data_IF_789989853302
#
_entry.id   IF_789989853302
#
_cell.length_a   1.000
_cell.length_b   1.000
_cell.length_c   1.000
_cell.angle_alpha   90.00
_cell.angle_beta   90.00
_cell.angle_gamma   90.00
#
_symmetry.space_group_name_H-M   'P 1'
#
loop_
_entity.id
_entity.type
_entity.pdbx_description
1 polymer ?
#
# COMPACT_ATOMS: atom_id res chain seq x y z
N UNK A 1 2.40 -20.91 -3.74
CA UNK A 1 2.36 -19.55 -3.84
C UNK A 1 1.75 -19.17 -2.78
N UNK A 2 1.53 -18.68 -2.02
CA UNK A 2 0.11 -17.90 -0.67
C UNK A 2 -0.36 -16.65 -1.53
N UNK A 3 -1.34 -16.79 -1.60
CA UNK A 3 -2.62 -15.20 -1.60
C UNK A 3 -2.33 -14.41 -1.09
N UNK A 4 -1.93 -13.21 -1.19
CA UNK A 4 -1.79 -11.94 -0.44
C UNK A 4 -3.64 -11.60 -0.13
N UNK A 5 -4.19 -10.78 0.43
CA UNK A 5 -5.21 -10.29 0.96
C UNK A 5 -6.22 -9.49 -0.59
N UNK A 6 -7.10 -10.29 -0.31
CA UNK A 6 -8.52 -9.90 -1.92
C UNK A 6 -8.46 -8.83 -2.56
N UNK A 7 -8.70 -9.03 -3.63
CA UNK A 7 -9.13 -7.47 -4.58
C UNK A 7 -7.90 -7.45 -5.38
N UNK A 8 -7.24 -7.76 -5.54
CA UNK A 8 -5.55 -7.75 -6.43
C UNK A 8 -4.12 -7.42 -5.54
N UNK A 9 -4.53 -7.82 -4.75
CA UNK A 9 -3.12 -8.56 -3.46
C UNK A 9 -1.93 -9.19 -4.59
N UNK A 10 -0.93 -9.52 -4.19
CA UNK A 10 0.14 -10.06 -5.37
C UNK A 10 0.27 -11.63 -4.37
N UNK A 11 1.25 -12.23 -4.89
CA UNK A 11 1.60 -13.45 -4.17
C UNK A 11 2.52 -13.85 -3.53
N UNK A 12 3.06 -14.29 -2.33
CA UNK A 12 4.17 -14.68 -1.84
C UNK A 12 5.42 -16.27 -2.25
N UNK A 13 6.25 -16.00 -2.44
CA UNK A 13 6.43 -17.52 -2.37
C UNK A 13 6.31 -18.13 -1.38
N UNK A 14 6.00 -19.30 -1.27
CA UNK A 14 6.05 -20.42 -0.11
C UNK A 14 6.70 -21.70 -0.62
N UNK A 15 8.00 -21.63 -0.14
CA UNK A 15 8.67 -22.88 -1.19
C UNK A 15 9.76 -23.62 -0.01
N UNK A 16 9.84 -24.55 -0.01
CA UNK A 16 10.53 -25.35 1.38
C UNK A 16 11.99 -25.67 0.42
N UNK A 17 13.09 -25.23 1.25
CA UNK A 17 13.98 -25.76 0.87
C UNK A 17 14.29 -27.17 1.24
N UNK A 18 13.39 -27.51 1.95
CA UNK A 18 13.70 -29.13 3.45
C UNK A 18 12.36 -29.10 3.68
N UNK A 19 11.90 -30.27 4.84
CA UNK A 19 10.65 -30.43 5.47
C UNK A 19 10.49 -29.87 5.96
N UNK A 20 11.76 -29.29 7.07
CA UNK A 20 12.38 -28.61 8.19
C UNK A 20 12.57 -26.99 8.02
N UNK A 21 12.94 -26.41 6.57
CA UNK A 21 12.66 -25.41 6.57
C UNK A 21 11.86 -24.34 5.47
N UNK A 22 11.07 -24.09 6.39
CA UNK A 22 10.05 -23.53 5.60
C UNK A 22 9.90 -22.14 5.33
N UNK A 23 10.24 -21.33 4.68
CA UNK A 23 9.53 -20.01 4.89
C UNK A 23 8.55 -19.69 4.44
N UNK A 24 8.39 -18.61 5.76
CA UNK A 24 7.04 -17.97 5.31
C UNK A 24 6.79 -16.26 4.58
N UNK A 25 6.92 -15.76 3.55
CA UNK A 25 6.31 -14.40 3.19
C UNK A 25 5.20 -14.65 3.19
N UNK A 26 4.34 -12.86 3.13
CA UNK A 26 2.65 -12.87 3.61
C UNK A 26 3.06 -12.28 1.40
N UNK A 27 1.62 -12.37 1.59
CA UNK A 27 1.78 -11.65 -0.30
C UNK A 27 0.86 -10.25 0.34
N UNK A 28 0.77 -9.30 -0.52
CA UNK A 28 0.68 -7.83 0.00
C UNK A 28 -1.20 -7.83 -0.39
N UNK A 29 -2.01 -6.79 0.57
CA UNK A 29 -3.08 -6.91 0.17
C UNK A 29 -3.92 -5.39 -0.56
N UNK A 30 -5.54 -5.64 -0.57
CA UNK A 30 -6.16 -4.43 -1.30
C UNK A 30 -6.99 -4.23 -0.22
N UNK A 31 -7.41 -2.73 -0.57
CA UNK A 31 -9.10 -2.59 0.08
C UNK A 31 -9.29 -1.86 -1.09
N UNK A 32 -10.85 -1.90 -1.35
CA UNK A 32 -11.36 -0.98 -2.62
C UNK A 32 -12.75 -0.82 -2.42
N UNK A 33 -13.28 0.21 -3.08
CA UNK A 33 -14.70 0.79 -2.82
C UNK A 33 -15.00 0.37 -4.49
N UNK A 34 -16.08 -0.72 -4.57
CA UNK A 34 -16.56 -0.63 -6.32
C UNK A 34 -17.89 -0.60 -6.40
N UNK A 35 -17.95 0.08 -7.25
CA UNK A 35 -19.48 0.68 -8.07
C UNK A 35 -19.94 -0.37 -9.60
N UNK A 36 -21.27 -0.68 -9.55
CA UNK A 36 -21.77 -1.54 -10.75
C UNK A 36 -20.85 -2.58 -11.51
N UNK A 37 -19.70 -2.70 -11.07
CA UNK A 37 -18.81 -4.45 -11.36
C UNK A 37 -17.85 -4.48 -10.88
N UNK A 38 -17.37 -5.85 -10.48
CA UNK A 38 -16.92 -6.36 -8.94
C UNK A 38 -15.03 -6.15 -9.97
N UNK A 39 -14.59 -5.51 -10.64
CA UNK A 39 -13.70 -5.24 -11.32
C UNK A 39 -12.59 -4.40 -11.00
N UNK A 40 -11.44 -3.86 -11.68
CA UNK A 40 -10.32 -2.89 -11.73
C UNK A 40 -10.74 -1.49 -11.88
N UNK A 41 -11.77 -1.60 -13.23
CA UNK A 41 -12.20 -0.08 -13.67
C UNK A 41 -13.01 0.19 -13.08
N UNK A 42 -13.93 -0.10 -12.33
CA UNK A 42 -15.01 0.62 -11.26
C UNK A 42 -14.62 0.87 -9.83
N UNK A 43 -13.45 0.70 -9.66
CA UNK A 43 -12.75 1.12 -7.93
C UNK A 43 -12.71 2.64 -7.82
N UNK A 44 -13.15 3.25 -6.92
CA UNK A 44 -13.58 4.51 -6.58
C UNK A 44 -12.49 5.36 -5.11
N UNK A 45 -12.40 4.50 -4.31
CA UNK A 45 -11.70 4.24 -3.32
C UNK A 45 -10.42 2.98 -3.43
N UNK A 46 -9.52 3.02 -3.70
CA UNK A 46 -8.39 2.25 -2.94
C UNK A 46 -7.06 2.39 -2.55
N UNK A 47 -6.58 1.28 -1.97
CA UNK A 47 -5.08 1.42 -1.28
C UNK A 47 -4.60 -0.57 -0.87
N UNK A 48 -3.55 -0.36 -0.29
CA UNK A 48 -2.93 -1.86 -0.36
C UNK A 48 -1.52 -1.43 0.50
N UNK A 49 -1.80 -2.21 1.42
CA UNK A 49 0.09 -2.67 2.34
C UNK A 49 0.54 -3.93 1.48
N UNK A 50 1.88 -3.69 1.79
CA UNK A 50 2.64 -5.12 1.22
C UNK A 50 3.31 -6.05 2.20
N UNK A 51 3.41 -7.08 1.53
CA UNK A 51 3.85 -8.23 2.31
C UNK A 51 5.34 -7.92 2.75
N UNK A 52 5.29 -8.93 4.24
CA UNK A 52 6.60 -8.92 4.96
C UNK A 52 7.39 -10.42 4.85
N UNK A 53 8.51 -10.41 5.28
CA UNK A 53 8.80 -11.74 5.63
C UNK A 53 9.89 -11.98 6.71
N UNK A 54 9.77 -13.00 7.36
CA UNK A 54 10.62 -13.42 8.19
C UNK A 54 11.04 -14.84 8.09
N UNK A 55 12.54 -15.24 8.31
CA UNK A 55 13.08 -16.48 8.41
C UNK A 55 14.19 -16.88 9.51
N UNK A 56 13.24 -16.21 10.52
CA UNK A 56 15.02 -16.21 11.88
C UNK A 56 14.11 -16.64 13.05
N UNK A 57 15.07 -17.07 13.53
CA UNK A 57 15.04 -17.78 15.31
C UNK A 57 14.57 -17.04 16.30
N UNK A 58 13.67 -17.47 16.97
CA UNK A 58 13.39 -16.26 18.04
C UNK A 58 14.50 -16.14 19.34
N UNK A 59 15.63 -17.02 19.36
CA UNK A 59 16.42 -16.64 20.47
C UNK A 59 17.56 -15.32 20.09
N UNK A 60 17.37 -14.59 18.97
CA UNK A 60 18.40 -14.01 18.58
C UNK A 60 17.52 -12.57 18.79
N UNK A 61 17.57 -11.84 19.88
CA UNK A 61 16.99 -10.71 20.20
C UNK A 61 17.22 -9.32 18.93
N UNK A 62 17.57 -9.71 17.84
CA UNK A 62 18.10 -8.58 16.91
C UNK A 62 17.06 -7.69 16.04
N UNK A 63 16.37 -7.44 16.65
CA UNK A 63 15.63 -6.58 15.75
C UNK A 63 15.94 -5.24 15.08
N UNK A 64 15.42 -4.86 13.64
CA UNK A 64 15.97 -4.56 12.70
C UNK A 64 17.34 -4.87 11.99
N UNK A 65 17.74 -6.47 12.30
CA UNK A 65 18.89 -6.59 11.56
C UNK A 65 18.99 -7.62 10.58
N UNK A 66 19.86 -8.25 10.21
CA UNK A 66 19.63 -9.85 9.49
C UNK A 66 18.12 -10.50 9.53
N UNK A 67 17.55 -10.52 8.37
CA UNK A 67 16.35 -10.90 8.55
C UNK A 67 14.89 -10.85 8.95
N UNK A 68 15.67 -9.79 8.90
CA UNK A 68 14.11 -8.56 9.41
C UNK A 68 13.26 -8.10 8.01
N UNK A 69 12.84 -8.21 7.29
CA UNK A 69 11.93 -8.08 6.09
C UNK A 69 10.57 -7.25 6.39
N UNK A 70 10.38 -5.97 6.31
CA UNK A 70 9.14 -5.40 7.07
C UNK A 70 8.53 -4.81 5.31
N UNK A 71 7.52 -5.23 5.62
CA UNK A 71 6.76 -4.90 4.11
C UNK A 71 6.06 -3.03 4.03
N UNK A 72 5.83 -2.64 3.11
CA UNK A 72 5.83 -0.96 3.28
C UNK A 72 3.92 -0.85 3.17
N UNK A 73 3.77 0.33 4.03
CA UNK A 73 2.86 0.58 3.86
C UNK A 73 1.85 1.12 2.54
N UNK A 74 0.69 0.74 2.85
CA UNK A 74 -0.09 1.15 1.42
C UNK A 74 -0.60 2.05 1.96
N UNK A 75 -1.26 3.40 1.31
CA UNK A 75 -2.02 4.25 1.51
C UNK A 75 -1.18 6.03 0.98
N UNK A 76 -1.46 6.96 1.20
CA UNK A 76 -1.15 8.46 0.81
C UNK A 76 -0.71 7.77 -1.10
N UNK A 77 -0.82 9.13 -1.30
CA UNK A 77 -0.59 9.45 -3.06
C UNK A 77 0.83 8.81 -3.11
N UNK A 78 1.71 8.90 -2.44
CA UNK A 78 2.77 8.20 -2.64
C UNK A 78 2.93 6.81 -1.62
N UNK A 79 2.74 5.63 -1.68
CA UNK A 79 2.89 4.58 -0.77
C UNK A 79 4.67 4.21 -0.33
N UNK A 80 4.49 4.08 0.59
CA UNK A 80 5.75 3.07 0.79
C UNK A 80 6.93 2.76 0.07
N UNK A 81 7.98 1.90 0.40
CA UNK A 81 8.52 1.09 -0.21
C UNK A 81 9.06 -0.05 0.91
N UNK A 82 9.80 -0.38 0.94
CA UNK A 82 10.04 -1.71 1.77
C UNK A 82 11.18 -1.88 2.92
N UNK A 83 11.80 -2.98 3.51
CA UNK A 83 12.80 -3.06 4.14
C UNK A 83 13.53 -4.02 4.04
N UNK A 84 14.08 -3.91 4.00
CA UNK A 84 15.43 -5.35 3.70
C UNK A 84 16.66 -5.56 4.71
N UNK A 85 16.47 -6.62 5.22
CA UNK A 85 17.48 -6.23 6.15
C UNK A 85 17.55 -5.14 7.86
N UNK A 86 16.17 -4.58 8.09
CA UNK A 86 16.16 -3.57 8.64
C UNK A 86 16.45 -2.30 8.09
N UNK A 87 17.04 -2.38 6.56
CA UNK A 87 17.06 -0.95 6.37
C UNK A 87 16.01 -0.56 5.23
N UNK A 88 15.81 0.60 4.79
CA UNK A 88 14.61 1.25 4.06
C UNK A 88 15.10 1.66 2.87
N UNK A 89 14.56 0.95 1.63
CA UNK A 89 14.60 0.59 0.61
C UNK A 89 13.39 1.80 -0.29
N UNK A 90 13.79 2.98 -0.86
CA UNK A 90 12.36 4.27 -1.27
C UNK A 90 12.80 4.24 -2.63
N UNK A 91 13.73 3.75 -3.37
CA UNK A 91 13.48 3.93 -4.80
C UNK A 91 12.73 3.33 -5.20
N UNK A 92 11.61 2.18 -5.37
CA UNK A 92 10.66 1.63 -5.06
C UNK A 92 9.70 1.58 -5.28
N UNK A 93 8.53 3.21 -5.30
CA UNK A 93 7.66 3.23 -4.98
C UNK A 93 6.32 3.52 -5.66
N UNK A 94 5.20 3.28 -5.59
CA UNK A 94 4.27 3.72 -6.04
C UNK A 94 3.21 4.95 -5.83
N UNK A 95 2.92 5.67 -6.57
CA UNK A 95 2.01 6.54 -6.63
C UNK A 95 0.71 6.99 -7.44
N UNK A 96 0.20 7.77 -7.36
CA UNK A 96 -0.84 8.08 -8.44
C UNK A 96 -0.73 8.48 -9.66
N UNK A 97 0.65 8.07 -10.50
CA UNK A 97 0.88 8.16 -12.01
C UNK A 97 1.19 7.09 -12.23
N UNK A 98 2.30 6.58 -11.48
CA UNK A 98 3.21 5.34 -11.90
C UNK A 98 3.50 4.19 -10.65
N UNK A 99 3.85 3.12 -10.78
CA UNK A 99 3.83 1.96 -10.06
C UNK A 99 4.09 0.65 -10.63
N UNK A 100 4.15 -0.79 -10.13
CA UNK A 100 4.01 -1.94 -10.75
C UNK A 100 3.51 -2.03 -12.15
N UNK A 101 2.20 -1.53 -11.97
CA UNK A 101 1.26 -1.74 -12.57
C UNK A 101 -0.26 -1.22 -11.72
N UNK A 102 -1.16 -1.09 -12.92
CA UNK A 102 -2.36 -0.50 -12.84
C UNK A 102 -3.24 -1.31 -11.76
N UNK A 103 -3.84 -1.39 -10.34
CA UNK A 103 -4.78 -2.07 -9.73
C UNK A 103 -3.90 -3.38 -8.96
N UNK A 104 -2.46 -3.65 -9.50
CA UNK A 104 -2.18 -4.90 -8.90
C UNK A 104 -0.71 -4.64 -7.99
N UNK A 105 -0.31 -5.20 -6.99
CA UNK A 105 1.05 -5.23 -6.89
C UNK A 105 1.81 -6.09 -7.57
N UNK A 106 3.14 -6.14 -7.08
CA UNK A 106 4.09 -7.26 -7.86
C UNK A 106 3.95 -8.35 -6.82
N UNK A 107 3.85 -9.73 -7.77
CA UNK A 107 4.25 -11.06 -6.90
C UNK A 107 5.85 -11.43 -6.63
N UNK A 108 6.25 -11.88 -5.53
CA UNK A 108 7.55 -12.68 -5.96
C UNK A 108 7.51 -13.64 -6.73
N UNK A 109 9.00 -13.36 -7.79
CA UNK A 109 9.40 -14.10 -8.42
C UNK A 109 10.85 -14.72 -8.57
N UNK A 110 11.01 -15.77 -8.80
CA UNK A 110 12.34 -16.52 -8.91
C UNK A 110 13.60 -15.52 -9.22
N UNK A 111 12.90 -14.83 -10.19
CA UNK A 111 14.38 -14.35 -11.23
C UNK A 111 14.25 -13.03 -11.26
N UNK A 112 13.35 -12.27 -10.05
CA UNK A 112 13.24 -10.86 -9.73
C UNK A 112 12.51 -10.26 -10.87
N UNK A 113 12.00 -8.82 -10.88
CA UNK A 113 11.31 -8.42 -11.50
C UNK A 113 10.95 -8.51 -13.14
N UNK A 114 9.86 -8.76 -13.65
CA UNK A 114 9.58 -8.68 -15.02
C UNK A 114 9.62 -7.15 -15.53
N UNK A 115 9.06 -6.32 -14.68
CA UNK A 115 8.91 -4.97 -14.70
C UNK A 115 10.15 -4.33 -15.19
N UNK A 116 10.02 -3.10 -16.35
CA UNK A 116 11.38 -2.46 -16.43
C UNK A 116 11.81 -1.99 -15.18
N UNK A 117 10.75 -1.12 -14.23
CA UNK A 117 10.50 -0.32 -13.44
C UNK A 117 10.53 -0.75 -11.88
N UNK A 118 10.97 -3.03 -11.92
CA UNK A 118 10.77 -3.12 -10.87
C UNK A 118 12.83 -3.35 -10.25
N UNK A 119 12.07 -4.47 -9.09
CA UNK A 119 14.10 -5.13 -8.44
C UNK A 119 14.13 -5.82 -9.61
N UNK A 120 15.20 -5.78 -9.90
CA UNK A 120 16.45 -6.89 -10.87
C UNK A 120 16.89 -7.71 -10.04
N UNK A 121 17.31 -7.29 -9.09
CA UNK A 121 18.51 -7.94 -8.39
C UNK A 121 17.04 -9.22 -7.56
N UNK A 122 17.76 -10.43 -6.94
CA UNK A 122 17.12 -11.51 -6.15
C UNK A 122 17.99 -11.77 -5.28
N UNK A 123 17.25 -12.30 -4.04
CA UNK A 123 18.58 -13.18 -3.15
C UNK A 123 17.67 -13.48 -2.22
N UNK A 124 17.68 -14.59 -2.13
CA UNK A 124 17.42 -15.81 -1.25
C UNK A 124 16.37 -16.50 -2.11
N UNK A 125 16.19 -18.27 -1.52
CA UNK A 125 15.16 -18.74 -2.09
C UNK A 125 13.77 -18.68 -1.96
N UNK A 126 13.73 -18.85 -0.98
CA UNK A 126 12.56 -19.17 0.60
C UNK A 126 12.29 -17.36 0.74
N UNK A 127 10.84 -17.31 1.28
CA UNK A 127 10.73 -16.25 1.83
C UNK A 127 10.65 -14.94 1.17
N UNK A 128 10.09 -15.24 0.23
CA UNK A 128 9.67 -13.61 -0.57
C UNK A 128 8.35 -13.57 -0.53
N UNK A 129 7.89 -12.27 0.02
CA UNK A 129 7.02 -11.50 0.25
C UNK A 129 6.11 -10.85 -1.28
N UNK A 130 4.89 -10.56 -1.48
CA UNK A 130 4.46 -10.11 -2.37
C UNK A 130 4.11 -8.61 -2.42
N UNK A 131 4.67 -7.76 -3.20
CA UNK A 131 4.17 -5.87 -2.87
C UNK A 131 2.12 -5.93 -3.19
N UNK A 132 1.79 -5.05 -2.07
CA UNK A 132 0.95 -4.28 -2.00
C UNK A 132 -0.07 -3.96 -3.43
N UNK A 133 -1.64 -4.18 -3.19
CA UNK A 133 -2.35 -3.54 -4.52
C UNK A 133 -2.19 -1.90 -4.23
N UNK A 134 -2.62 -1.22 -5.28
CA UNK A 134 -2.90 0.65 -5.31
C UNK A 134 -3.99 0.83 -6.22
N UNK A 135 -3.90 1.84 -6.07
CA UNK A 135 -4.14 2.61 -8.04
C UNK A 135 -3.01 2.05 -8.53
N UNK A 136 -1.92 2.55 -8.40
CA UNK A 136 -0.61 1.66 -8.92
C UNK A 136 0.25 1.02 -7.81
N UNK A 137 0.12 -0.23 -7.84
CA UNK A 137 0.83 -1.35 -6.88
C UNK A 137 2.22 -1.22 -6.80
N UNK A 138 2.68 -1.54 -5.86
CA UNK A 138 4.13 -1.44 -5.16
C UNK A 138 5.10 -2.77 -5.50
N UNK A 139 5.85 -2.65 -5.81
CA UNK A 139 7.33 -3.56 -5.54
C UNK A 139 7.48 -4.32 -5.28
N UNK A 140 7.67 -5.82 -5.29
CA UNK A 140 8.66 -6.57 -5.02
C UNK A 140 9.37 -6.98 -5.01
N UNK A 141 10.25 -7.15 -3.05
CA UNK A 141 11.97 -6.91 -3.68
C UNK A 141 12.78 -8.13 -3.57
N UNK A 142 11.93 -9.49 -3.95
CA UNK A 142 12.52 -10.46 -4.66
C UNK A 142 13.79 -11.02 -3.89
N UNK A 143 13.76 -10.52 -2.15
CA UNK A 143 14.36 -10.83 -1.39
C UNK A 143 13.95 -11.73 0.00
N UNK A 144 14.61 -12.51 0.12
CA UNK A 144 13.95 -13.84 1.10
C UNK A 144 14.42 -13.06 2.19
N UNK A 145 15.09 -12.08 2.86
CA UNK A 145 14.76 -11.15 4.04
C UNK A 145 14.48 -9.66 3.96
N UNK A 146 13.81 -9.72 3.15
CA UNK A 146 13.39 -8.24 2.60
C UNK A 146 11.61 -8.60 2.12
N UNK A 147 11.10 -7.12 2.78
CA UNK A 147 9.60 -6.85 2.71
C UNK A 147 9.32 -7.05 1.34
N UNK A 148 8.13 -6.07 0.85
CA UNK A 148 7.63 -5.51 -0.21
C UNK A 148 6.89 -4.32 -0.06
N UNK A 149 7.03 -3.51 -1.05
CA UNK A 149 6.37 -2.13 -0.91
C UNK A 149 4.71 -2.09 -1.10
N UNK A 150 4.03 -1.13 -0.80
CA UNK A 150 2.63 -0.49 -0.82
C UNK A 150 2.13 -0.51 -2.09
N UNK A 151 1.35 -0.03 -2.47
CA UNK A 151 0.41 0.19 -3.37
C UNK A 151 -0.31 1.62 -2.89
N UNK A 152 0.16 2.63 -4.06
CA UNK A 152 -0.55 4.12 -3.85
C UNK A 152 -2.00 3.52 -3.60
N UNK A 153 -2.51 5.24 -3.08
CA UNK A 153 -4.18 5.37 -2.51
C UNK A 153 -4.45 6.21 -3.31
N UNK A 154 -5.59 6.09 -3.76
CA UNK A 154 -6.35 7.12 -5.08
C UNK A 154 -7.74 7.10 -4.20
N UNK A 155 -8.75 7.93 -4.55
CA UNK A 155 -9.74 8.54 -4.50
C UNK A 155 -10.29 9.38 -5.60
N UNK A 156 -11.77 8.64 -6.40
CA UNK A 156 -12.34 9.53 -6.91
C UNK A 156 -12.94 11.17 -6.70
N UNK A 157 -12.01 11.89 -6.84
CA UNK A 157 -12.62 13.57 -6.23
C UNK A 157 -12.40 14.26 -7.09
N UNK A 158 -12.52 15.72 -6.86
CA UNK A 158 -12.59 16.69 -7.98
C UNK A 158 -11.45 17.30 -8.42
N UNK A 159 -10.25 16.82 -8.06
CA UNK A 159 -9.18 17.39 -8.17
C UNK A 159 -8.19 15.84 -8.63
N UNK A 160 -8.72 14.65 -8.86
CA UNK A 160 -8.39 13.55 -8.71
C UNK A 160 -7.64 13.34 -10.47
N UNK A 161 -6.34 13.17 -10.41
CA UNK A 161 -5.37 13.06 -11.07
C UNK A 161 -6.45 11.40 -12.21
N UNK A 162 -6.61 11.46 -13.61
CA UNK A 162 -7.14 10.24 -13.69
C UNK A 162 -6.29 10.45 -15.53
N UNK A 163 -5.40 9.35 -15.65
CA UNK A 163 -4.81 9.34 -16.75
C UNK A 163 -5.88 9.13 -18.03
N UNK A 164 -5.37 9.77 -18.77
CA UNK A 164 -6.38 10.38 -20.50
C UNK A 164 -5.92 9.03 -21.15
N UNK A 165 -6.56 8.33 -21.82
CA UNK A 165 -6.70 7.49 -22.79
C UNK A 165 -6.78 5.50 -22.13
N UNK A 166 -5.93 4.56 -22.60
CA UNK A 166 -6.03 3.66 -21.98
C UNK A 166 -4.87 3.74 -20.83
N UNK A 167 -5.17 2.36 -19.79
CA UNK A 167 -4.22 2.31 -18.50
C UNK A 167 -4.30 1.07 -19.05
N UNK A 168 -2.90 0.46 -18.26
CA UNK A 168 -2.34 -0.87 -18.52
C UNK A 168 -2.69 -1.36 -17.02
N UNK A 169 -2.91 -2.74 -17.04
CA UNK A 169 -3.41 -3.64 -15.78
C UNK A 169 -1.97 -4.64 -16.75
N UNK A 170 -1.22 -5.35 -16.00
CA UNK A 170 -0.06 -6.16 -16.81
C UNK A 170 -0.14 -7.65 -15.56
N UNK A 171 -1.24 -7.74 -14.67
CA UNK A 171 -2.02 -8.26 -13.48
C UNK A 171 -0.49 -8.66 -12.64
N UNK A 172 -0.24 -9.36 -11.76
CA UNK A 172 0.34 -9.29 -10.73
C UNK A 172 2.05 -9.78 -11.06
N UNK A 173 2.08 -11.12 -12.03
CA UNK A 173 3.22 -11.75 -12.69
C UNK A 173 3.43 -11.00 -13.99
N UNK A 174 3.23 -9.29 -14.24
CA UNK A 174 3.53 -9.26 -15.19
C UNK A 174 2.87 -9.57 -16.57
N UNK A 175 2.59 -10.99 -16.63
CA UNK A 175 2.05 -11.76 -17.95
C UNK A 175 0.54 -11.69 -18.67
N UNK A 176 -0.85 -11.14 -17.97
CA UNK A 176 -2.04 -10.67 -17.63
C UNK A 176 -2.13 -9.25 -18.57
N UNK A 177 -2.30 -8.91 -19.59
CA UNK A 177 -2.35 -7.39 -20.45
C UNK A 177 -3.54 -7.47 -20.27
N UNK A 178 -4.41 -6.12 -19.75
CA UNK A 178 -5.88 -5.89 -20.06
C UNK A 178 -5.22 -4.31 -20.06
N UNK A 179 -5.86 -3.67 -21.03
CA UNK A 179 -5.98 -2.22 -21.03
C UNK A 179 -6.73 -1.33 -21.86
N UNK A 180 -7.38 -0.22 -20.85
CA UNK A 180 -8.87 0.18 -21.68
C UNK A 180 -8.40 1.79 -20.37
N UNK A 181 -9.59 2.38 -21.06
CA UNK A 181 -9.95 4.09 -19.99
C UNK A 181 -10.42 3.26 -18.58
N UNK A 182 -10.27 4.20 -17.45
CA UNK A 182 -10.94 4.07 -16.59
C UNK A 182 -12.51 4.39 -16.87
N UNK A 183 -13.37 3.31 -15.69
CA UNK A 183 -14.36 3.70 -15.97
C UNK A 183 -15.44 5.15 -15.93
N UNK A 184 -14.87 5.93 -14.63
CA UNK A 184 -15.86 6.89 -14.30
C UNK A 184 -15.06 7.76 -14.87
N UNK A 185 -15.73 9.04 -14.94
CA UNK A 185 -15.45 10.53 -15.15
C UNK A 185 -15.93 11.27 -14.13
N UNK A 186 -15.22 12.50 -14.09
CA UNK A 186 -15.84 13.34 -13.03
C UNK A 186 -17.09 13.94 -12.99
N UNK A 187 -18.09 13.96 -13.73
CA UNK A 187 -19.09 14.34 -14.31
C UNK A 187 -19.84 13.31 -13.58
N UNK A 188 -20.03 11.92 -13.53
CA UNK A 188 -20.42 10.90 -13.48
C UNK A 188 -21.18 10.68 -11.97
N UNK A 189 -20.73 11.61 -11.13
CA UNK A 189 -22.03 11.49 -9.71
C UNK A 189 -20.50 10.90 -8.80
N UNK A 190 -19.61 10.40 -8.79
CA UNK A 190 -19.33 9.15 -7.74
C UNK A 190 -18.13 10.37 -7.22
N UNK A 191 -18.08 11.45 -7.09
CA UNK A 191 -16.95 12.30 -6.07
C UNK A 191 -16.92 12.00 -4.68
N UNK A 192 -16.00 12.10 -4.13
CA UNK A 192 -15.26 12.18 -2.59
C UNK A 192 -15.32 13.63 -2.38
N UNK A 193 -15.40 13.98 -1.24
CA UNK A 193 -15.25 15.00 -0.90
C UNK A 193 -14.42 15.19 0.62
N UNK A 194 -13.98 16.21 1.49
CA UNK A 194 -13.33 16.15 2.19
C UNK A 194 -12.28 15.07 2.66
N UNK A 195 -11.49 14.78 1.85
CA UNK A 195 -10.72 13.59 1.86
C UNK A 195 -9.00 13.86 2.76
N UNK A 196 -9.37 13.09 3.31
CA UNK A 196 -7.87 12.74 4.17
C UNK A 196 -7.51 11.66 4.05
N UNK A 197 -6.38 11.49 3.42
CA UNK A 197 -5.23 10.58 3.42
C UNK A 197 -4.53 10.40 4.07
N UNK A 198 -4.14 9.24 4.81
CA UNK A 198 -2.83 9.08 5.95
C UNK A 198 -2.35 7.94 5.53
N UNK A 199 -1.20 8.04 5.07
CA UNK A 199 -0.35 6.66 4.63
C UNK A 199 -0.45 5.81 6.16
N UNK A 200 -0.64 4.59 6.11
CA UNK A 200 -0.28 3.79 7.64
C UNK A 200 1.33 4.33 7.75
N UNK A 201 1.66 5.75 8.22
CA UNK A 201 3.20 6.00 8.25
C UNK A 201 4.01 5.29 9.78
N UNK A 202 4.11 4.45 9.39
CA UNK A 202 5.63 4.18 10.30
C UNK A 202 6.75 4.87 10.23
N UNK A 203 6.45 5.89 10.98
CA UNK A 203 7.49 7.04 11.13
C UNK A 203 8.08 5.98 12.85
N UNK A 204 8.99 5.43 12.52
CA UNK A 204 9.47 4.94 14.00
C UNK A 204 9.23 3.04 14.14
N UNK A 205 9.56 2.68 14.83
CA UNK A 205 9.73 1.24 15.38
C UNK A 205 7.94 1.18 15.31
N UNK A 206 6.81 1.29 14.41
CA UNK A 206 5.54 1.29 14.66
C UNK A 206 4.92 1.67 16.24
N UNK A 207 4.99 3.13 15.76
CA UNK A 207 3.92 3.90 16.88
C UNK A 207 2.55 3.54 16.10
N UNK A 208 1.52 2.84 17.07
CA UNK A 208 0.09 3.52 16.16
C UNK A 208 -0.90 4.50 17.05
N UNK A 209 -1.06 5.35 16.47
CA UNK A 209 -1.26 7.08 16.58
C UNK A 209 -3.08 6.77 16.28
N UNK A 210 -3.86 6.23 17.50
CA UNK A 210 -5.39 6.19 17.84
C UNK A 210 -5.40 7.66 18.34
N UNK A 211 -6.16 8.34 17.32
CA UNK A 211 -6.67 9.30 18.19
C UNK A 211 -7.66 9.43 17.77
N UNK A 212 -8.59 9.01 19.56
CA UNK A 212 -10.14 9.24 19.59
C UNK A 212 -10.93 10.58 19.82
N UNK A 213 -11.11 10.55 18.68
CA UNK A 213 -12.18 11.75 18.41
C UNK A 213 -13.37 11.86 19.44
N UNK A 214 -13.45 12.01 20.90
CA UNK A 214 -14.33 12.10 21.80
C UNK A 214 -15.38 13.19 20.86
N UNK A 215 -16.47 12.68 21.07
CA UNK A 215 -18.07 13.26 20.55
C UNK A 215 -17.97 14.01 21.45
N UNK A 216 -18.07 15.74 21.20
CA UNK A 216 -18.36 16.46 21.47
C UNK A 216 -20.11 16.03 21.94
N UNK A 217 -20.39 16.31 23.33
CA UNK A 217 -21.53 15.96 23.42
C UNK A 217 -22.32 17.51 23.21
N UNK A 218 -22.65 17.77 22.21
CA UNK A 218 -23.57 18.88 22.02
C UNK A 218 -24.63 18.81 22.55
N UNK A 219 -25.39 19.15 23.82
CA UNK A 219 -26.93 19.10 24.17
C UNK A 219 -27.61 20.08 23.50
N UNK A 220 -27.98 19.31 22.65
CA UNK A 220 -29.08 19.43 21.28
C UNK A 220 -29.87 20.60 22.02
N UNK A 221 -29.94 21.81 21.64
CA UNK A 221 -30.41 22.96 21.40
C UNK A 221 -29.96 24.33 21.53
N UNK A 222 -29.34 24.74 20.50
CA UNK A 222 -30.05 26.35 20.54
C UNK A 222 -29.19 26.95 19.46
N UNK A 223 -29.59 26.97 17.88
CA UNK A 223 -29.72 27.96 17.39
C UNK A 223 -28.22 27.47 15.83
N UNK A 224 -29.15 27.76 14.81
CA UNK A 224 -28.60 27.66 13.31
C UNK A 224 -27.42 28.98 13.40
N UNK A 225 -26.56 28.86 13.37
CA UNK A 225 -25.26 29.96 13.01
C UNK A 225 -24.34 28.62 12.38
N UNK A 226 -23.62 29.41 11.09
CA UNK A 226 -22.61 28.97 10.36
C UNK A 226 -21.25 29.63 11.20
N UNK A 227 -20.69 28.61 12.03
CA UNK A 227 -19.44 28.53 12.66
C UNK A 227 -18.51 28.26 11.65
N UNK A 228 -18.22 28.19 10.65
CA UNK A 228 -17.15 27.60 9.69
C UNK A 228 -15.81 27.95 10.23
N UNK A 229 -15.96 28.20 11.10
CA UNK A 229 -13.81 28.08 11.96
C UNK A 229 -13.48 27.36 12.77
N UNK A 230 -12.59 27.22 13.16
CA UNK A 230 -11.28 26.41 13.77
C UNK A 230 -11.10 25.00 13.44
N UNK A 231 -11.19 24.50 12.91
CA UNK A 231 -10.41 22.76 12.31
C UNK A 231 -9.20 23.31 11.81
N UNK A 232 -8.97 24.07 11.34
CA UNK A 232 -7.74 24.44 10.47
C UNK A 232 -7.08 25.68 11.45
N UNK A 233 -7.46 26.21 12.93
CA UNK A 233 -6.58 26.70 14.12
C UNK A 233 -6.05 25.42 14.95
N UNK A 234 -7.06 24.40 15.16
CA UNK A 234 -6.26 23.44 15.86
C UNK A 234 -5.29 22.49 15.70
N UNK A 235 -5.15 22.45 13.88
CA UNK A 235 -4.11 21.88 13.46
C UNK A 235 -3.07 22.43 13.89
N UNK A 236 -3.00 23.79 13.60
CA UNK A 236 -1.63 24.83 13.47
C UNK A 236 -0.88 24.97 15.09
N UNK A 237 -1.97 24.61 15.97
CA UNK A 237 -1.43 24.52 17.39
C UNK A 237 -0.78 23.61 18.05
N UNK A 238 -0.96 22.22 17.23
CA UNK A 238 -0.07 21.01 17.62
C UNK A 238 1.03 20.55 16.31
N UNK A 239 1.09 21.26 15.38
CA UNK A 239 1.89 20.90 14.56
C UNK A 239 3.49 22.22 15.07
N UNK A 240 3.07 23.52 16.01
CA UNK A 240 4.58 24.40 16.31
C UNK A 240 4.46 24.38 18.01
N UNK A 241 3.98 23.42 18.53
CA UNK A 241 4.65 22.61 20.10
C UNK A 241 5.98 22.59 20.20
N UNK A 242 7.14 23.31 20.75
CA UNK A 242 8.80 22.96 20.36
C UNK A 242 8.75 21.61 21.57
N UNK A 243 9.22 20.34 20.56
CA UNK A 243 9.50 19.65 21.39
C UNK A 243 10.59 19.95 22.61
N UNK A 244 10.22 19.49 23.85
CA UNK A 244 11.39 19.34 25.10
C UNK A 244 11.91 18.00 25.08
#
# INVERSE_FOLDING_TARGET
>A
MVHGGYGGGSFSFNFYSTDIACGDGSGGGQTAVKFFENDLWHRVIVSGGGGGSDNFNPNNNDYMRDDDGSGGSGGGQTAQGFWINGKYISRYLANTTSGFTFGSGESAQEFGSKSDFGVKEYEGGTDRPGAGSGWFGGFASHNGNGGSGGGSSWVLSEDADIPDGNIAAKGPFFNITDERPYFFRKTDGYLFYDIVNIPGVWEGNGKLVITILDKLSLPSCFSVCYLHFSYHLLFALFTNSPIK
#
